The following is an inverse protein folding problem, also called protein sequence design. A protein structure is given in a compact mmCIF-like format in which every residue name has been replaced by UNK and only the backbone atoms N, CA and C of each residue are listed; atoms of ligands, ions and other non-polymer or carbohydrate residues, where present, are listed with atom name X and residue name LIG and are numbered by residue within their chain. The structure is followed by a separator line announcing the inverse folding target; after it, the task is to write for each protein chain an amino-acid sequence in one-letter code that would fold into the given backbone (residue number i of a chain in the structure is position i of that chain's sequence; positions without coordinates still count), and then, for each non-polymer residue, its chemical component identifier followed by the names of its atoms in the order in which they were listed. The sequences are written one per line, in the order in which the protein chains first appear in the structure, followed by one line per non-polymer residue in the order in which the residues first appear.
data_IF_104004196903
#
_entry.id   IF_104004196903
#
_cell.length_a   1.000
_cell.length_b   1.000
_cell.length_c   1.000
_cell.angle_alpha   90.00
_cell.angle_beta   90.00
_cell.angle_gamma   90.00
#
_symmetry.space_group_name_H-M   'P 1'
#
loop_
_entity.id
_entity.type
_entity.pdbx_description
1 polymer ?
#
# COMPACT_ATOMS: atom_id res chain seq x y z
N UNK A 1 -17.78 -6.51 -9.96
CA UNK A 1 -16.59 -6.63 -9.53
C UNK A 1 -15.86 -5.71 -10.07
N UNK A 2 -14.53 -4.64 -9.62
CA UNK A 2 -13.95 -3.63 -9.69
C UNK A 2 -13.21 -4.20 -10.19
N UNK A 3 -12.81 -4.61 -12.03
CA UNK A 3 -11.67 -4.88 -12.43
C UNK A 3 -10.66 -3.89 -12.74
N UNK A 4 -10.42 -2.94 -11.87
CA UNK A 4 -9.49 -2.06 -11.61
C UNK A 4 -8.31 -2.79 -11.18
N UNK A 5 -8.65 -3.11 -9.60
CA UNK A 5 -7.36 -3.30 -9.09
C UNK A 5 -6.22 -4.74 -9.64
N UNK A 6 -6.65 -5.27 -10.99
CA UNK A 6 -6.54 -6.47 -11.32
C UNK A 6 -5.35 -6.13 -12.22
N UNK A 7 -5.19 -4.33 -12.86
CA UNK A 7 -4.05 -4.19 -13.32
C UNK A 7 -3.47 -3.43 -12.55
N UNK A 8 -3.11 -3.34 -11.12
CA UNK A 8 -2.25 -2.62 -10.26
C UNK A 8 -1.08 -3.79 -9.86
N UNK A 9 0.10 -3.49 -9.76
CA UNK A 9 1.29 -3.99 -9.38
C UNK A 9 0.94 -4.49 -8.04
N UNK A 10 1.48 -5.30 -7.89
CA UNK A 10 1.04 -6.00 -6.28
C UNK A 10 2.16 -5.38 -5.52
N UNK A 11 1.95 -5.29 -4.22
CA UNK A 11 2.75 -3.83 -3.42
C UNK A 11 2.68 -5.08 -1.91
N UNK A 12 3.67 -6.17 -1.01
CA UNK A 12 3.80 -6.82 -0.07
C UNK A 12 4.44 -6.01 0.99
N UNK A 13 3.78 -5.82 2.00
CA UNK A 13 4.10 -4.96 3.21
C UNK A 13 4.24 -6.21 4.71
N UNK A 14 5.08 -5.93 5.40
CA UNK A 14 5.37 -6.88 6.44
C UNK A 14 4.37 -6.47 7.85
N UNK A 15 4.32 -6.78 8.51
CA UNK A 15 3.35 -6.61 9.92
C UNK A 15 3.27 -5.51 10.02
N UNK A 16 4.99 -4.27 10.71
CA UNK A 16 4.80 -3.37 10.83
C UNK A 16 4.04 -2.15 10.48
N UNK A 17 4.77 -2.44 8.63
CA UNK A 17 4.41 -1.47 7.79
C UNK A 17 3.14 -1.32 7.44
N UNK A 18 2.42 -2.75 7.55
CA UNK A 18 1.37 -3.11 7.28
C UNK A 18 0.46 -2.15 8.13
N UNK A 19 0.78 -1.96 9.56
CA UNK A 19 0.30 -1.17 10.70
C UNK A 19 0.19 0.28 10.33
N UNK A 20 1.41 0.37 9.90
CA UNK A 20 1.74 1.95 9.62
C UNK A 20 0.69 2.24 8.32
N UNK A 21 0.84 2.04 7.17
CA UNK A 21 -0.51 2.04 6.26
C UNK A 21 -1.57 1.94 6.35
N UNK A 22 -1.91 1.00 7.36
CA UNK A 22 -3.70 1.32 7.59
C UNK A 22 -4.16 2.62 8.14
N UNK A 23 -3.35 3.14 9.41
CA UNK A 23 -2.98 4.29 9.95
C UNK A 23 -2.67 5.27 8.57
N UNK A 24 -2.42 4.87 8.04
CA UNK A 24 -2.45 6.29 6.86
C UNK A 24 -1.21 6.69 6.99
N UNK A 25 0.23 6.52 7.08
CA UNK A 25 1.38 6.94 7.18
C UNK A 25 1.97 6.33 5.92
N UNK A 26 3.14 7.09 5.38
CA UNK A 26 3.65 7.19 4.30
C UNK A 26 5.03 6.29 4.88
N UNK A 27 5.22 5.29 3.80
CA UNK A 27 6.03 4.37 3.82
C UNK A 27 7.36 4.60 2.45
N UNK A 28 8.64 4.41 3.21
CA UNK A 28 9.25 4.11 2.00
C UNK A 28 9.37 2.99 1.54
N UNK A 29 9.18 2.54 0.12
CA UNK A 29 9.47 1.62 -0.67
C UNK A 29 10.63 1.42 -1.51
N UNK A 30 11.25 0.11 -1.81
CA UNK A 30 12.31 -0.10 -2.77
C UNK A 30 11.43 -0.09 -4.28
N UNK A 31 10.69 0.78 -4.68
CA UNK A 31 10.74 0.84 -6.32
C UNK A 31 11.52 1.19 -7.31
N UNK A 32 11.50 1.46 -8.24
CA UNK A 32 12.39 2.56 -9.07
C UNK A 32 11.34 3.34 -9.51
N UNK A 33 10.46 3.27 -9.76
CA UNK A 33 8.81 4.17 -10.66
C UNK A 33 7.84 4.38 -9.86
N UNK A 34 7.82 5.71 -10.10
CA UNK A 34 6.24 6.31 -9.20
C UNK A 34 5.23 5.53 -10.59
N UNK A 35 4.13 4.82 -9.20
CA UNK A 35 3.01 4.34 -9.90
C UNK A 35 2.03 3.92 -9.19
N UNK A 36 0.84 3.58 -9.11
CA UNK A 36 -0.05 2.95 -8.35
C UNK A 36 -0.12 1.69 -8.06
N UNK A 37 -0.17 1.15 -6.90
CA UNK A 37 -0.58 -0.18 -5.95
C UNK A 37 -1.04 -0.82 -5.64
N UNK A 38 -1.99 -1.81 -5.72
CA UNK A 38 -2.36 -3.03 -4.91
C UNK A 38 -2.10 -3.28 -3.26
N UNK A 39 -1.93 -2.82 -2.57
CA UNK A 39 -0.75 -2.98 -1.12
C UNK A 39 -1.87 -4.34 -0.40
N UNK A 40 -1.00 -4.83 -0.25
CA UNK A 40 -1.21 -6.62 0.82
C UNK A 40 0.23 -6.89 1.68
N UNK A 41 -1.03 -7.54 2.59
CA UNK A 41 -0.46 -8.22 3.84
C UNK A 41 -0.79 -10.20 4.00
N UNK A 42 0.67 -10.67 3.37
CA UNK A 42 -0.21 -12.17 2.69
C UNK A 42 -1.08 -11.81 1.68
N UNK A 43 -1.85 -13.11 1.56
CA UNK A 43 -3.04 -13.35 1.25
C UNK A 43 -4.10 -11.93 1.24
N UNK A 44 -3.80 -10.96 1.75
CA UNK A 44 -5.24 -9.98 2.36
C UNK A 44 -4.53 -8.75 1.66
N UNK A 45 -5.72 -8.02 0.89
CA UNK A 45 -5.88 -7.23 0.24
C UNK A 45 -5.96 -5.89 1.67
N UNK A 46 -5.10 -4.82 1.43
CA UNK A 46 -4.96 -3.76 2.57
C UNK A 46 -5.82 -2.96 1.77
N UNK A 47 -5.60 -2.44 0.47
CA UNK A 47 -5.73 -1.35 -0.15
C UNK A 47 -4.84 -0.45 -1.20
N UNK A 48 -5.10 0.31 -1.82
CA UNK A 48 -4.48 0.91 -2.86
C UNK A 48 -3.72 1.74 -2.48
N UNK A 49 -2.00 2.04 -3.28
CA UNK A 49 -1.35 2.97 -2.63
C UNK A 49 -0.52 3.79 -4.02
N UNK A 50 0.07 4.97 -3.84
CA UNK A 50 0.61 5.16 -5.31
C UNK A 50 2.14 5.91 -4.16
N UNK A 51 3.15 5.45 -4.99
CA UNK A 51 4.25 5.68 -5.40
C UNK A 51 4.63 7.10 -5.79
N UNK A 52 5.64 7.88 -5.11
CA UNK A 52 5.98 8.87 -5.66
C UNK A 52 7.41 9.46 -4.90
N UNK A 53 8.07 9.88 -5.86
CA UNK A 53 9.52 10.50 -5.04
C UNK A 53 9.77 11.09 -4.36
N UNK A 54 9.73 11.05 -3.13
CA UNK A 54 10.56 11.68 -1.83
C UNK A 54 12.37 11.90 -1.74
N UNK A 55 12.43 12.85 -0.80
CA UNK A 55 13.83 13.01 -0.22
C UNK A 55 14.77 12.44 -0.38
N UNK A 56 14.29 11.12 -0.11
CA UNK A 56 15.59 10.10 0.37
C UNK A 56 15.13 8.69 -0.75
N UNK A 57 14.18 8.96 -1.44
CA UNK A 57 14.13 8.00 -2.52
C UNK A 57 12.36 8.02 -2.75
N UNK A 58 11.76 6.88 -3.34
CA UNK A 58 10.51 6.36 -3.22
C UNK A 58 9.70 6.21 -1.90
N UNK A 59 8.62 6.89 -2.02
CA UNK A 59 7.65 7.18 -1.11
C UNK A 59 6.29 6.44 -1.06
N UNK A 60 5.54 5.19 -0.62
CA UNK A 60 4.32 4.82 -0.99
C UNK A 60 3.12 5.83 -0.11
N UNK A 61 2.46 6.52 -0.97
CA UNK A 61 1.23 7.17 -0.34
C UNK A 61 -0.10 6.33 -0.31
N UNK A 62 -0.39 6.22 1.38
CA UNK A 62 -1.98 5.63 1.25
C UNK A 62 -3.06 6.20 0.74
N UNK A 63 -3.67 5.60 -0.80
CA UNK A 63 -4.89 6.21 -1.37
C UNK A 63 -5.79 5.65 -1.09
N UNK A 64 -6.50 4.54 -0.47
CA UNK A 64 -7.65 4.22 -0.35
C UNK A 64 -7.01 2.97 0.88
N UNK A 65 -7.62 3.06 2.08
CA UNK A 65 -7.47 1.46 3.13
C UNK A 65 -8.76 0.93 3.23
N UNK A 66 -8.82 -0.34 3.01
CA UNK A 66 -10.17 -0.95 3.48
C UNK A 66 -10.60 -0.97 4.63
N UNK A 67 -11.77 -0.82 5.13
CA UNK A 67 -12.21 -1.42 6.14
C UNK A 67 -11.63 -2.77 7.09
N UNK A 68 -11.93 -3.62 6.24
CA UNK A 68 -11.12 -4.95 6.58
C UNK A 68 -10.07 -4.90 7.02
N UNK A 69 -9.11 -3.97 6.41
CA UNK A 69 -7.86 -4.31 6.80
C UNK A 69 -7.29 -3.02 7.91
N UNK A 70 -8.52 -2.57 8.53
CA UNK A 70 -8.58 -1.89 9.47
C UNK A 70 -8.66 -2.39 10.64
N UNK A 71 -9.70 -2.74 10.75
CA UNK A 71 -10.40 -4.24 11.50
C UNK A 71 -9.31 -5.07 11.76
N UNK A 72 -8.56 -5.74 11.49
CA UNK A 72 -7.54 -6.69 11.37
C UNK A 72 -6.33 -6.41 11.63
N UNK A 73 -5.89 -5.14 11.62
CA UNK A 73 -4.35 -4.46 12.54
C UNK A 73 -4.76 -3.07 13.28
N UNK A 74 -6.08 -3.14 14.24
CA UNK A 74 -5.97 -2.10 14.86
C UNK A 74 -6.26 -3.32 16.47
#
# INVERSE_FOLDING_TARGET
METWLAHLPRCELDMSQSRRFVHGQRLPVNVETACELAVFHGNRLLGTGRVRPGLRGMVLHPLKVLPSAKEWLT
#
